data_IF_768097920664
#
_entry.id   IF_768097920664
#
_cell.length_a   1.000
_cell.length_b   1.000
_cell.length_c   1.000
_cell.angle_alpha   90.00
_cell.angle_beta   90.00
_cell.angle_gamma   90.00
#
_symmetry.space_group_name_H-M   'P 1'
#
loop_
_entity.id
_entity.type
_entity.pdbx_description
1 polymer ?
#
# COMPACT_ATOMS: atom_id res chain seq x y z
N UNK A 1 -18.87 -44.50 -32.39
CA UNK A 1 -19.18 -43.41 -31.31
C UNK A 1 -17.57 -43.15 -31.15
N UNK A 2 -17.20 -42.62 -32.05
CA UNK A 2 -16.27 -41.47 -32.40
C UNK A 2 -15.45 -40.57 -31.40
N UNK A 3 -14.22 -40.68 -31.34
CA UNK A 3 -13.33 -39.70 -30.58
C UNK A 3 -13.42 -37.98 -30.71
N UNK A 4 -14.76 -37.81 -31.40
CA UNK A 4 -14.76 -36.51 -32.57
C UNK A 4 -15.30 -35.71 -31.01
N UNK A 5 -16.50 -36.05 -29.78
CA UNK A 5 -17.14 -34.97 -29.00
C UNK A 5 -16.44 -34.70 -27.89
N UNK A 6 -14.48 -34.95 -28.01
CA UNK A 6 -13.64 -33.90 -26.90
C UNK A 6 -13.37 -32.80 -27.22
N UNK A 7 -13.21 -32.84 -28.89
CA UNK A 7 -12.28 -32.37 -29.41
C UNK A 7 -13.16 -30.86 -29.77
N UNK A 8 -14.62 -30.38 -29.32
CA UNK A 8 -15.36 -29.37 -30.19
C UNK A 8 -15.06 -28.78 -28.60
N UNK A 9 -14.95 -28.78 -27.44
CA UNK A 9 -15.28 -28.07 -26.29
C UNK A 9 -14.22 -26.87 -26.11
N UNK A 10 -13.04 -27.48 -26.63
CA UNK A 10 -12.18 -26.02 -26.49
C UNK A 10 -11.92 -25.31 -27.19
N UNK A 11 -12.57 -24.98 -28.20
CA UNK A 11 -12.56 -24.16 -29.36
C UNK A 11 -13.49 -22.72 -29.16
N UNK A 12 -13.97 -22.46 -28.21
CA UNK A 12 -14.71 -21.32 -28.03
C UNK A 12 -14.94 -20.20 -26.80
N UNK A 13 -13.85 -20.84 -25.51
CA UNK A 13 -13.68 -19.50 -25.34
C UNK A 13 -12.81 -18.72 -25.59
N UNK A 14 -13.33 -17.33 -26.47
CA UNK A 14 -12.63 -16.33 -26.53
C UNK A 14 -12.14 -16.09 -24.93
N UNK A 15 -10.45 -16.25 -25.41
CA UNK A 15 -9.59 -15.48 -23.97
C UNK A 15 -9.58 -14.03 -24.39
N UNK A 16 -10.40 -13.23 -23.83
CA UNK A 16 -10.54 -11.90 -24.27
C UNK A 16 -9.58 -11.05 -23.13
N UNK A 17 -8.27 -11.18 -24.12
CA UNK A 17 -7.16 -9.99 -23.18
C UNK A 17 -8.01 -8.89 -23.27
N UNK A 18 -8.80 -8.89 -21.78
CA UNK A 18 -9.23 -7.68 -21.21
C UNK A 18 -7.72 -7.00 -21.33
N UNK A 19 -7.50 -6.12 -22.24
CA UNK A 19 -6.65 -5.20 -21.77
C UNK A 19 -7.29 -4.07 -21.38
N UNK A 20 -7.40 -3.78 -20.11
CA UNK A 20 -7.57 -2.39 -19.24
C UNK A 20 -6.28 -2.21 -19.36
N UNK A 21 -6.40 -1.40 -20.44
CA UNK A 21 -5.67 0.10 -20.49
C UNK A 21 -6.36 0.76 -19.50
N UNK A 22 -6.53 0.48 -17.84
CA UNK A 22 -7.13 1.59 -17.02
C UNK A 22 -6.12 2.63 -17.19
N UNK A 23 -5.96 3.89 -17.61
CA UNK A 23 -5.52 4.91 -17.64
C UNK A 23 -5.51 5.41 -15.78
N UNK A 24 -4.24 4.76 -15.35
CA UNK A 24 -3.77 4.44 -13.89
C UNK A 24 -2.64 5.98 -14.66
N UNK A 25 -3.72 7.14 -13.40
CA UNK A 25 -2.92 8.27 -13.35
C UNK A 25 -1.72 8.02 -12.79
N UNK A 26 -0.30 8.78 -12.74
CA UNK A 26 1.13 8.29 -12.40
C UNK A 26 0.93 8.46 -10.42
N UNK A 27 1.18 7.85 -10.12
CA UNK A 27 1.28 8.08 -8.73
C UNK A 27 1.96 9.48 -8.44
N UNK A 28 1.86 10.09 -6.81
CA UNK A 28 1.89 11.81 -6.79
C UNK A 28 1.95 11.21 -4.99
N UNK A 29 3.24 11.94 -5.08
CA UNK A 29 3.22 12.69 -2.91
C UNK A 29 2.09 13.23 -2.98
N UNK A 30 1.71 12.56 -1.97
CA UNK A 30 0.42 13.95 -1.34
C UNK A 30 1.07 14.37 -0.49
N UNK A 31 0.07 15.90 -0.39
CA UNK A 31 -0.09 17.16 0.74
C UNK A 31 0.12 16.67 1.92
N UNK A 32 0.67 16.89 3.71
CA UNK A 32 0.48 16.65 4.34
C UNK A 32 -0.70 17.73 4.76
N UNK A 33 -1.91 17.41 5.41
CA UNK A 33 -2.81 18.44 6.22
C UNK A 33 -2.73 19.00 7.09
N UNK A 34 -1.56 19.48 7.50
CA UNK A 34 -0.31 19.78 8.64
C UNK A 34 0.94 20.34 8.15
N UNK A 35 1.33 21.25 8.72
CA UNK A 35 2.79 21.62 8.62
C UNK A 35 3.58 20.85 9.30
N UNK A 36 5.14 20.55 8.76
CA UNK A 36 6.10 19.53 9.47
C UNK A 36 6.03 19.23 11.05
N UNK A 37 5.95 20.70 11.60
CA UNK A 37 6.47 21.04 13.21
C UNK A 37 5.22 20.55 13.91
N UNK A 38 3.97 20.41 13.18
CA UNK A 38 2.48 20.56 14.00
C UNK A 38 2.43 19.62 14.92
N UNK A 39 3.37 18.61 14.78
CA UNK A 39 3.25 16.94 15.50
C UNK A 39 4.37 17.21 16.79
N UNK A 40 5.21 17.70 16.64
CA UNK A 40 6.02 18.82 17.84
C UNK A 40 5.01 18.27 19.23
N UNK A 41 5.54 18.26 20.53
CA UNK A 41 7.26 17.41 20.36
C UNK A 41 7.46 15.77 20.10
N UNK A 42 6.21 15.33 19.32
CA UNK A 42 5.99 13.83 19.27
C UNK A 42 6.60 13.08 18.74
N UNK A 43 7.00 14.00 17.25
CA UNK A 43 7.71 13.76 16.01
C UNK A 43 7.66 14.84 15.35
N UNK A 44 9.51 15.15 15.55
CA UNK A 44 10.29 16.47 15.17
C UNK A 44 10.40 16.36 13.70
N UNK A 45 10.38 17.99 13.64
CA UNK A 45 9.48 18.70 12.03
C UNK A 45 11.16 18.03 10.86
N UNK A 46 11.88 17.92 11.55
CA UNK A 46 13.32 17.19 10.49
C UNK A 46 12.98 16.07 10.04
N UNK A 47 12.53 14.55 10.86
CA UNK A 47 11.63 13.58 10.61
C UNK A 47 10.96 14.22 9.44
N UNK A 48 9.71 14.53 9.78
CA UNK A 48 8.41 14.52 8.84
C UNK A 48 8.86 15.29 7.64
N UNK A 49 9.37 16.19 7.39
CA UNK A 49 10.30 16.49 6.35
C UNK A 49 11.05 15.88 5.11
N UNK A 50 12.05 14.78 6.44
CA UNK A 50 12.68 14.04 5.54
C UNK A 50 12.15 12.56 5.09
N UNK A 51 11.21 12.26 6.10
CA UNK A 51 10.40 10.69 5.72
C UNK A 51 9.27 11.57 5.07
N UNK A 52 8.89 12.62 4.81
CA UNK A 52 8.03 13.14 3.48
C UNK A 52 8.75 13.05 2.28
N UNK A 53 9.38 14.17 1.99
CA UNK A 53 9.96 14.51 1.01
C UNK A 53 11.18 13.57 0.24
N UNK A 54 11.58 12.79 1.44
CA UNK A 54 12.76 12.09 0.67
C UNK A 54 12.59 10.60 0.29
N UNK A 55 11.98 10.23 1.72
CA UNK A 55 11.81 8.41 1.81
C UNK A 55 10.72 8.38 0.87
N UNK A 56 9.29 9.30 1.30
CA UNK A 56 7.84 9.09 0.63
C UNK A 56 7.86 9.16 -0.92
N UNK A 57 8.55 10.01 -1.10
CA UNK A 57 9.21 10.59 -2.55
C UNK A 57 9.82 9.33 -3.47
N UNK A 58 10.44 8.89 -2.61
CA UNK A 58 11.35 7.67 -3.38
C UNK A 58 10.93 6.61 -3.68
N UNK A 59 9.98 6.05 -2.96
CA UNK A 59 8.28 5.26 -3.58
C UNK A 59 7.61 5.73 -4.43
N UNK A 60 7.66 7.19 -4.48
CA UNK A 60 6.26 7.38 -5.78
C UNK A 60 6.94 7.32 -7.36
N UNK A 61 8.73 7.80 -6.71
CA UNK A 61 9.60 8.18 -7.91
C UNK A 61 9.40 6.81 -8.43
N UNK A 62 10.10 5.76 -7.96
CA UNK A 62 10.32 4.35 -8.21
C UNK A 62 9.07 3.45 -8.45
N UNK A 63 8.07 3.79 -7.74
CA UNK A 63 6.68 3.05 -8.26
C UNK A 63 6.55 3.61 -9.81
N UNK A 64 6.49 4.91 -9.89
CA UNK A 64 6.22 5.28 -11.38
C UNK A 64 6.94 4.63 -12.83
N UNK A 65 8.39 4.24 -12.45
CA UNK A 65 9.32 3.61 -12.86
C UNK A 65 9.12 2.41 -12.95
N UNK A 66 8.55 1.88 -12.02
CA UNK A 66 7.99 0.79 -11.90
C UNK A 66 6.99 0.30 -13.47
N UNK A 67 6.14 0.95 -12.59
CA UNK A 67 4.33 0.80 -13.83
C UNK A 67 4.80 0.92 -15.52
N UNK A 68 5.57 2.03 -15.70
CA UNK A 68 6.37 2.59 -17.07
C UNK A 68 6.88 1.17 -17.20
N UNK A 69 7.56 0.51 -16.90
CA UNK A 69 8.68 -0.39 -17.65
C UNK A 69 7.56 -2.16 -17.51
N UNK A 70 6.81 -1.73 -16.41
CA UNK A 70 5.73 -3.25 -16.29
C UNK A 70 5.00 -3.06 -17.41
N UNK A 71 4.26 -1.66 -17.79
CA UNK A 71 3.33 -1.75 -19.19
C UNK A 71 3.60 -1.86 -20.27
N UNK A 72 5.52 -1.39 -20.25
CA UNK A 72 6.23 -2.18 -21.91
C UNK A 72 6.21 -3.39 -21.62
N UNK A 73 6.65 -3.81 -20.64
CA UNK A 73 7.01 -5.89 -20.32
C UNK A 73 5.59 -6.48 -20.79
N UNK A 74 4.05 -6.08 -20.34
CA UNK A 74 2.81 -6.36 -20.85
C UNK A 74 2.26 -6.45 -21.84
N UNK A 75 2.60 -4.84 -22.73
CA UNK A 75 2.59 -4.60 -24.00
C UNK A 75 3.92 -5.96 -24.81
N UNK A 76 4.66 -6.14 -25.14
CA UNK A 76 5.56 -7.16 -25.40
C UNK A 76 4.82 -8.93 -25.20
N UNK A 77 4.30 -8.65 -24.51
CA UNK A 77 3.84 -10.02 -23.53
C UNK A 77 4.90 -11.00 -22.94
N UNK A 78 6.46 -9.89 -22.44
CA UNK A 78 7.21 -10.45 -21.64
C UNK A 78 7.24 -10.23 -20.46
N UNK A 79 6.36 -12.35 -19.85
CA UNK A 79 6.07 -12.99 -18.95
C UNK A 79 7.51 -12.81 -18.00
N UNK A 80 8.55 -12.82 -18.60
CA UNK A 80 9.88 -13.04 -17.51
C UNK A 80 10.35 -11.39 -17.04
N UNK A 81 10.07 -10.26 -17.77
CA UNK A 81 10.34 -9.00 -17.44
C UNK A 81 9.13 -8.72 -16.24
N UNK A 82 8.15 -8.72 -16.24
CA UNK A 82 6.83 -8.85 -15.62
C UNK A 82 6.90 -9.73 -14.60
N UNK A 83 7.51 -10.93 -14.27
CA UNK A 83 7.88 -11.54 -12.80
C UNK A 83 8.57 -11.00 -12.31
N UNK A 84 10.15 -10.36 -13.04
CA UNK A 84 11.01 -9.97 -12.82
C UNK A 84 11.02 -8.40 -11.89
N UNK A 85 10.27 -7.77 -12.25
CA UNK A 85 9.26 -6.17 -11.65
C UNK A 85 8.73 -6.66 -10.39
N UNK A 86 8.01 -7.51 -10.53
CA UNK A 86 7.20 -7.78 -8.91
C UNK A 86 7.79 -7.19 -7.86
N UNK A 87 9.07 -7.83 -7.16
CA UNK A 87 9.72 -7.41 -6.15
C UNK A 87 9.92 -5.70 -6.10
N UNK A 88 10.21 -5.05 -7.08
CA UNK A 88 9.86 -3.61 -7.20
C UNK A 88 8.40 -2.70 -6.84
N UNK A 89 7.48 -3.09 -8.06
CA UNK A 89 6.41 -3.19 -7.70
C UNK A 89 5.69 -3.03 -5.99
N UNK A 90 6.09 -4.58 -5.18
CA UNK A 90 5.66 -4.83 -4.35
C UNK A 90 6.19 -3.76 -3.11
N UNK A 91 7.50 -3.55 -3.28
CA UNK A 91 8.05 -3.01 -2.22
C UNK A 91 7.80 -1.33 -2.76
N UNK A 92 7.99 -0.38 -3.79
CA UNK A 92 7.59 0.83 -3.90
C UNK A 92 6.08 1.36 -3.93
N UNK A 93 5.40 0.21 -4.68
CA UNK A 93 3.92 0.55 -4.32
C UNK A 93 3.22 0.53 -2.91
N UNK A 94 3.92 -0.84 -1.78
CA UNK A 94 3.52 -1.09 -0.55
C UNK A 94 4.17 0.60 0.02
N UNK A 95 5.40 0.60 -0.01
CA UNK A 95 5.85 1.96 0.53
C UNK A 95 5.32 2.78 0.43
N UNK A 96 5.04 3.38 -0.80
CA UNK A 96 3.89 4.58 -0.88
C UNK A 96 2.48 4.09 -0.41
N UNK A 97 2.09 3.20 -0.54
CA UNK A 97 0.56 2.77 0.06
C UNK A 97 0.53 3.43 1.86
N UNK A 98 1.32 2.48 2.63
CA UNK A 98 1.68 2.67 3.58
C UNK A 98 2.41 3.86 4.27
N UNK A 99 2.82 4.80 3.68
CA UNK A 99 3.24 6.33 4.17
C UNK A 99 1.86 7.13 3.74
N UNK A 100 1.04 6.54 2.67
CA UNK A 100 -0.10 7.62 2.75
C UNK A 100 -1.30 7.36 3.48
N UNK A 101 -1.41 6.32 3.83
CA UNK A 101 -1.99 5.70 5.24
C UNK A 101 -1.41 6.53 6.36
N UNK A 102 -0.32 6.64 6.66
CA UNK A 102 0.12 6.99 7.84
C UNK A 102 -0.15 8.41 7.85
N UNK A 103 0.65 9.42 6.90
CA UNK A 103 -0.01 10.74 6.91
C UNK A 103 -1.45 10.90 7.13
N UNK A 104 -2.10 9.94 6.77
CA UNK A 104 -3.75 10.16 7.27
C UNK A 104 -4.31 9.76 8.59
N UNK A 105 -3.07 9.50 9.36
CA UNK A 105 -3.67 8.72 10.51
C UNK A 105 -2.98 9.54 11.17
N UNK A 106 -2.01 10.97 11.22
CA UNK A 106 -1.30 11.86 12.73
C UNK A 106 -2.05 12.79 12.32
N UNK A 107 -2.44 13.31 13.53
CA UNK A 107 -2.76 14.59 13.33
C UNK A 107 -2.35 15.68 14.97
N UNK A 108 -2.14 16.59 14.62
CA UNK A 108 -1.41 17.80 15.96
C UNK A 108 -2.57 17.39 17.09
N UNK A 109 -3.64 16.99 17.16
CA UNK A 109 -5.28 17.40 18.00
C UNK A 109 -5.41 15.96 17.95
N UNK A 110 -5.51 16.14 19.67
CA UNK A 110 -6.05 14.99 20.11
C UNK A 110 -7.60 14.29 19.74
N UNK A 111 -7.53 13.38 19.18
CA UNK A 111 -8.92 12.89 18.97
C UNK A 111 -9.69 11.44 19.45
N UNK A 112 -10.77 11.51 19.79
CA UNK A 112 -11.20 10.10 20.23
C UNK A 112 -11.62 9.47 18.95
N UNK A 113 -11.44 7.77 19.03
CA UNK A 113 -12.01 6.72 17.94
C UNK A 113 -13.76 7.15 17.70
N UNK A 114 -14.21 6.96 16.55
CA UNK A 114 -15.52 7.25 16.65
C UNK A 114 -16.53 5.96 17.34
N UNK A 115 -17.69 6.50 17.68
CA UNK A 115 -18.39 4.69 18.52
C UNK A 115 -18.45 3.75 18.27
N UNK A 116 -18.77 3.58 16.78
CA UNK A 116 -17.95 2.51 15.32
C UNK A 116 -16.93 2.24 16.14
N UNK A 117 -15.92 2.44 16.18
CA UNK A 117 -14.60 2.33 16.57
C UNK A 117 -14.58 1.94 17.48
N UNK A 118 -14.10 2.24 18.42
CA UNK A 118 -14.39 2.30 19.87
C UNK A 118 -14.84 1.12 20.46
N UNK A 119 -16.84 0.73 19.52
CA UNK A 119 -17.15 -0.10 20.56
C UNK A 119 -16.51 -1.81 19.61
N UNK A 120 -15.37 -1.64 18.57
CA UNK A 120 -15.04 -2.68 17.60
C UNK A 120 -13.82 -3.06 18.95
N UNK A 121 -12.92 -1.91 18.93
CA UNK A 121 -11.92 -2.20 20.34
C UNK A 121 -11.92 -2.67 21.03
N UNK A 122 -13.61 -1.95 21.99
CA UNK A 122 -13.99 -2.65 23.27
C UNK A 122 -14.06 -4.35 22.79
N UNK A 123 -15.18 -4.73 21.80
CA UNK A 123 -15.47 -5.97 21.43
C UNK A 123 -13.67 -7.11 20.97
N UNK A 124 -12.91 -6.53 20.79
CA UNK A 124 -11.98 -7.50 19.81
C UNK A 124 -10.80 -7.48 20.99
N UNK A 125 -10.25 -6.33 21.45
CA UNK A 125 -9.05 -6.04 22.76
C UNK A 125 -9.73 -6.05 24.08
N UNK A 126 -11.11 -5.69 24.61
CA UNK A 126 -11.60 -5.26 26.10
C UNK A 126 -11.03 -4.07 26.07
N UNK A 127 -10.13 -3.11 26.06
CA UNK A 127 -10.27 -1.98 25.96
C UNK A 127 -9.36 -1.04 24.82
N UNK A 128 -9.93 0.30 24.79
CA UNK A 128 -8.86 0.88 23.70
C UNK A 128 -7.29 1.57 24.11
N UNK A 129 -7.04 0.80 25.45
CA UNK A 129 -5.38 1.16 25.93
C UNK A 129 -5.08 0.01 26.17
N UNK A 130 -5.84 -1.30 25.82
CA UNK A 130 -5.19 -2.66 25.95
C UNK A 130 -4.84 -3.09 24.39
N UNK A 131 -5.68 -2.26 23.82
CA UNK A 131 -5.32 -2.44 22.40
C UNK A 131 -3.99 -1.38 22.10
N UNK A 132 -3.40 -0.26 22.62
CA UNK A 132 -2.46 0.73 22.32
C UNK A 132 -1.22 -0.40 23.03
N UNK A 133 -1.35 -0.92 24.35
CA UNK A 133 -0.05 -1.62 24.54
C UNK A 133 -0.25 -2.96 23.71
N UNK A 134 -0.94 -4.04 22.72
CA UNK A 134 -1.03 -4.80 21.84
C UNK A 134 -0.36 -4.54 21.18
N UNK A 135 -1.05 -3.22 19.97
CA UNK A 135 -0.20 -2.55 18.57
C UNK A 135 1.23 -1.86 19.32
N UNK A 136 1.17 -1.50 20.24
CA UNK A 136 2.96 -0.86 20.47
C UNK A 136 3.69 -2.14 20.95
N UNK A 137 3.59 -3.29 21.63
CA UNK A 137 4.15 -4.66 21.67
C UNK A 137 4.32 -5.02 20.30
N UNK A 138 3.67 -5.65 19.22
CA UNK A 138 3.54 -5.96 18.12
C UNK A 138 4.78 -5.22 17.49
N UNK A 139 4.67 -3.64 17.53
CA UNK A 139 5.49 -2.74 16.61
C UNK A 139 6.88 -3.09 17.18
N UNK A 140 7.10 -2.62 18.29
CA UNK A 140 8.01 -2.80 18.76
C UNK A 140 9.22 -4.23 18.53
N UNK A 141 8.81 -5.50 18.47
CA UNK A 141 9.16 -6.58 17.96
C UNK A 141 9.48 -7.13 16.75
N UNK A 142 8.96 -5.63 15.67
CA UNK A 142 9.60 -6.22 14.48
C UNK A 142 11.05 -6.13 14.53
N UNK A 143 11.43 -7.40 14.00
CA UNK A 143 12.90 -7.57 13.46
C UNK A 143 13.28 -7.10 12.47
N UNK A 144 14.16 -6.10 12.39
CA UNK A 144 14.51 -5.38 10.94
C UNK A 144 13.10 -3.95 10.47
N UNK A 145 12.89 -3.62 9.51
CA UNK A 145 11.83 -2.82 8.59
C UNK A 145 10.85 -3.17 8.57
N UNK A 146 9.66 -2.85 9.36
CA UNK A 146 8.57 -2.88 8.88
C UNK A 146 7.62 -2.07 9.93
N UNK A 147 6.67 -2.21 10.03
CA UNK A 147 4.67 -1.75 10.42
C UNK A 147 4.03 -2.41 11.18
N UNK A 148 3.84 -2.14 12.24
CA UNK A 148 2.59 -1.82 13.17
C UNK A 148 0.92 -1.82 12.75
N UNK A 149 -0.06 -3.07 12.37
CA UNK A 149 -1.38 -2.21 11.96
C UNK A 149 -2.59 -2.85 13.01
N UNK A 150 -3.41 -2.00 12.74
CA UNK A 150 -4.63 -2.15 12.80
C UNK A 150 -5.67 -2.56 11.84
N UNK A 151 -6.58 -3.47 11.51
CA UNK A 151 -7.24 -3.63 10.20
C UNK A 151 -8.19 -5.03 10.47
#
# INVERSE_FOLDING_TARGET
>A
MSAKIVQNMLKSVPFNRICMSQIRTKATLPSLAYEYKDLEPIISRDIMEIHHQKHHNTYVVNYNNTLDKLQTAVAKDDTATIISLAPALKFNGGGHINHSIFWDTLTPHSTKPSDNLDKALIQNFGSCDEFKKQLAAASIAVQGSGWGWLG
#
